data_IF_055557926821
#
_entry.id   IF_055557926821
#
_cell.length_a   1.000
_cell.length_b   1.000
_cell.length_c   1.000
_cell.angle_alpha   90.00
_cell.angle_beta   90.00
_cell.angle_gamma   90.00
#
_symmetry.space_group_name_H-M   'P 1'
#
loop_
_entity.id
_entity.type
_entity.pdbx_description
1 polymer ?
#
# COMPACT_ATOMS: atom_id res chain seq x y z
N UNK A 1 10.76 13.21 -13.32
CA UNK A 1 9.33 12.45 -12.75
C UNK A 1 8.27 13.46 -12.78
N UNK A 2 8.92 15.01 -13.24
CA UNK A 2 7.04 15.22 -13.65
C UNK A 2 6.29 15.08 -14.33
N UNK A 3 6.82 14.56 -15.72
CA UNK A 3 6.09 14.04 -16.36
C UNK A 3 5.46 12.19 -16.26
N UNK A 4 6.57 11.55 -15.19
CA UNK A 4 5.99 10.34 -14.96
C UNK A 4 4.55 10.34 -13.75
N UNK A 5 4.15 12.03 -13.03
CA UNK A 5 3.52 12.02 -11.90
C UNK A 5 4.29 11.41 -10.67
N UNK A 6 5.65 11.40 -10.51
CA UNK A 6 5.93 11.05 -9.23
C UNK A 6 6.92 12.22 -8.74
N UNK A 7 7.02 13.11 -9.20
CA UNK A 7 8.14 14.39 -8.99
C UNK A 7 7.08 14.85 -6.93
N UNK A 8 5.57 14.93 -7.17
CA UNK A 8 4.92 15.02 -6.22
C UNK A 8 5.08 14.17 -4.98
N UNK A 9 5.00 12.85 -5.32
CA UNK A 9 4.92 11.96 -4.57
C UNK A 9 6.31 11.76 -3.93
N UNK A 10 7.16 11.97 -4.35
CA UNK A 10 8.73 12.31 -4.19
C UNK A 10 9.18 13.13 -3.38
N UNK A 11 8.14 14.18 -3.05
CA UNK A 11 8.46 15.82 -2.91
C UNK A 11 7.49 16.20 -1.60
N UNK A 12 6.50 15.44 -1.86
CA UNK A 12 5.39 15.89 -0.69
C UNK A 12 5.48 15.11 0.64
N UNK A 13 5.26 15.80 1.67
CA UNK A 13 5.37 14.95 3.36
C UNK A 13 6.84 14.23 3.26
N UNK A 14 6.35 13.08 3.62
CA UNK A 14 8.11 12.18 3.37
C UNK A 14 8.31 11.66 2.26
N UNK A 15 8.48 12.48 1.59
CA UNK A 15 8.93 12.15 0.10
C UNK A 15 10.62 12.05 -0.07
N UNK A 16 11.30 11.19 -0.33
CA UNK A 16 12.51 10.87 -0.41
C UNK A 16 13.56 11.18 -1.09
N UNK A 17 13.19 12.63 -2.17
CA UNK A 17 13.98 13.21 -2.86
C UNK A 17 14.87 14.33 -2.47
N UNK A 18 16.10 14.38 -2.50
CA UNK A 18 17.08 15.18 -2.03
C UNK A 18 16.44 16.64 -3.78
N UNK A 19 15.73 17.76 -2.72
CA UNK A 19 15.82 18.90 -3.27
C UNK A 19 16.65 20.25 -3.27
N UNK A 20 17.04 20.57 -4.35
CA UNK A 20 18.27 21.77 -4.38
C UNK A 20 18.05 22.84 -5.54
N UNK A 21 18.19 23.97 -5.26
CA UNK A 21 18.13 24.81 -6.56
C UNK A 21 18.81 25.41 -6.61
N UNK A 22 19.10 25.31 -8.10
CA UNK A 22 20.45 25.99 -8.98
C UNK A 22 20.74 27.48 -8.73
N UNK A 23 21.93 27.78 -9.15
CA UNK A 23 22.35 29.47 -9.38
C UNK A 23 21.19 30.34 -9.77
N UNK A 24 20.57 29.12 -10.70
CA UNK A 24 19.45 30.26 -11.55
C UNK A 24 18.20 30.06 -10.93
N UNK A 25 17.88 29.44 -9.88
CA UNK A 25 16.60 29.39 -9.07
C UNK A 25 15.91 27.88 -9.61
N UNK A 26 16.66 27.15 -10.51
CA UNK A 26 16.13 26.21 -11.06
C UNK A 26 16.06 24.98 -9.86
N UNK A 27 14.71 24.32 -9.57
CA UNK A 27 14.62 23.08 -8.93
C UNK A 27 15.35 21.96 -9.09
N UNK A 28 16.27 21.21 -8.44
CA UNK A 28 16.77 20.24 -9.33
C UNK A 28 16.30 18.87 -8.15
N UNK A 29 16.29 17.85 -8.63
CA UNK A 29 16.30 16.60 -7.41
C UNK A 29 17.15 15.67 -7.95
N UNK A 30 17.98 15.42 -6.67
CA UNK A 30 19.38 13.85 -6.74
C UNK A 30 18.25 12.70 -7.09
N UNK A 31 19.12 11.69 -7.96
CA UNK A 31 18.07 10.36 -8.67
C UNK A 31 17.63 9.80 -7.33
N UNK A 32 16.50 9.37 -6.89
CA UNK A 32 16.33 7.87 -5.83
C UNK A 32 16.35 7.05 -6.48
N UNK A 33 16.09 6.57 -7.35
CA UNK A 33 15.97 5.85 -8.81
C UNK A 33 15.69 6.17 -10.20
N UNK A 34 15.96 5.52 -11.20
CA UNK A 34 16.30 5.83 -12.68
C UNK A 34 15.30 5.95 -13.17
N UNK A 35 13.74 4.96 -13.58
CA UNK A 35 13.44 4.33 -14.37
C UNK A 35 12.97 5.93 -15.35
N UNK A 36 12.42 6.79 -14.89
CA UNK A 36 12.81 8.10 -16.13
C UNK A 36 13.66 8.25 -16.67
N UNK A 37 14.90 8.37 -16.07
CA UNK A 37 15.83 8.69 -16.93
C UNK A 37 16.01 7.38 -17.86
N UNK A 38 16.16 6.46 -17.91
CA UNK A 38 16.69 5.07 -18.82
C UNK A 38 15.20 5.29 -19.78
N UNK A 39 14.22 5.18 -19.19
CA UNK A 39 13.04 5.53 -20.09
C UNK A 39 13.07 6.69 -21.13
N UNK A 40 13.35 7.93 -20.68
CA UNK A 40 13.84 8.67 -21.82
C UNK A 40 14.66 8.57 -22.69
N UNK A 41 15.91 7.67 -22.37
CA UNK A 41 17.16 7.49 -23.07
C UNK A 41 16.74 6.04 -23.98
N UNK A 42 15.44 5.28 -23.64
CA UNK A 42 14.87 4.34 -24.29
C UNK A 42 14.56 4.84 -25.78
N UNK A 43 13.39 5.56 -25.36
CA UNK A 43 12.53 6.82 -26.03
C UNK A 43 13.66 7.22 -27.11
N UNK A 44 14.64 7.53 -27.02
CA UNK A 44 15.40 8.02 -27.95
C UNK A 44 16.38 7.17 -29.15
N UNK A 45 16.53 6.28 -27.99
CA UNK A 45 17.78 5.07 -29.00
C UNK A 45 16.86 4.23 -29.75
N UNK A 46 15.93 3.69 -28.97
CA UNK A 46 14.83 2.41 -29.13
C UNK A 46 13.62 2.72 -30.22
N UNK A 47 13.24 2.69 -31.94
CA UNK A 47 12.68 3.27 -32.89
C UNK A 47 11.72 1.94 -33.43
N UNK A 48 12.28 0.77 -32.94
CA UNK A 48 11.88 -0.12 -33.99
C UNK A 48 12.01 -1.41 -32.71
N UNK A 49 10.72 -2.71 -33.31
CA UNK A 49 10.31 -3.62 -32.38
C UNK A 49 11.69 -4.70 -32.96
N UNK A 50 12.61 -4.42 -34.35
CA UNK A 50 13.60 -5.27 -34.15
C UNK A 50 14.81 -5.21 -33.28
N UNK A 51 15.03 -4.22 -32.27
CA UNK A 51 15.37 -4.05 -31.62
C UNK A 51 15.57 -4.31 -30.06
N UNK A 52 14.22 -4.93 -30.12
CA UNK A 52 13.46 -5.19 -28.58
C UNK A 52 13.72 -6.80 -28.65
N UNK A 53 13.91 -7.92 -27.68
CA UNK A 53 14.07 -6.99 -26.27
C UNK A 53 14.93 -6.65 -25.91
N UNK A 54 15.21 -5.48 -25.41
CA UNK A 54 16.74 -4.90 -24.41
C UNK A 54 16.82 -4.89 -22.93
N UNK A 55 17.91 -5.45 -22.10
CA UNK A 55 17.71 -4.58 -21.11
C UNK A 55 19.25 -3.94 -20.93
N UNK A 56 19.01 -3.13 -20.46
CA UNK A 56 19.71 -1.90 -19.89
C UNK A 56 20.08 -1.23 -18.80
N UNK A 57 21.19 -1.79 -18.29
CA UNK A 57 21.56 -2.08 -16.54
C UNK A 57 22.83 -0.93 -16.34
N UNK A 58 23.16 -0.57 -15.12
CA UNK A 58 23.54 0.68 -14.60
C UNK A 58 23.97 0.38 -13.05
N UNK A 59 25.32 0.52 -12.93
CA UNK A 59 25.38 0.16 -11.17
C UNK A 59 26.26 2.11 -10.79
N UNK A 60 25.10 2.36 -10.06
CA UNK A 60 25.24 3.94 -9.77
C UNK A 60 25.08 4.26 -8.63
N UNK A 61 25.10 5.19 -8.23
CA UNK A 61 24.70 5.88 -6.74
C UNK A 61 23.22 6.27 -6.99
N UNK A 62 22.64 6.26 -6.01
CA UNK A 62 20.74 6.51 -5.31
C UNK A 62 20.97 7.68 -4.24
N UNK A 63 20.53 8.41 -4.53
CA UNK A 63 20.10 8.97 -3.35
C UNK A 63 18.56 9.76 -2.55
N UNK A 64 18.41 9.44 -1.49
CA UNK A 64 17.16 9.12 -1.10
C UNK A 64 17.38 9.64 0.56
N UNK A 65 16.52 10.89 0.84
CA UNK A 65 16.66 11.64 2.13
C UNK A 65 15.77 10.91 2.75
N UNK A 66 16.12 9.88 3.43
CA UNK A 66 15.85 9.22 4.79
C UNK A 66 15.84 9.72 5.84
N UNK A 67 14.50 9.44 6.30
CA UNK A 67 14.16 10.20 7.79
C UNK A 67 15.02 9.89 8.82
N UNK A 68 15.14 8.42 8.99
CA UNK A 68 15.64 7.67 9.68
C UNK A 68 16.85 6.83 9.16
N UNK A 69 18.14 7.29 8.86
CA UNK A 69 19.04 6.44 8.31
C UNK A 69 19.17 5.22 9.56
N UNK A 70 19.35 4.08 9.40
CA UNK A 70 19.49 3.37 10.24
C UNK A 70 20.48 2.04 9.65
N UNK A 71 21.22 1.13 10.94
CA UNK A 71 21.81 -0.06 10.23
C UNK A 71 23.21 0.15 9.99
N UNK A 72 24.11 1.15 9.73
CA UNK A 72 25.23 1.31 8.65
C UNK A 72 24.87 1.61 7.70
N UNK A 73 25.45 0.67 6.96
CA UNK A 73 24.97 0.45 5.34
C UNK A 73 23.89 0.21 5.00
N UNK A 74 23.03 -0.31 5.66
CA UNK A 74 21.99 -0.98 5.33
C UNK A 74 20.64 -0.11 4.52
N UNK A 75 20.74 1.35 5.33
CA UNK A 75 19.73 2.20 5.27
C UNK A 75 20.32 3.79 5.20
N UNK A 76 20.99 3.81 3.94
CA UNK A 76 22.00 4.95 3.97
C UNK A 76 21.06 6.11 3.04
N UNK A 77 21.51 7.57 2.87
CA UNK A 77 21.06 8.59 2.20
C UNK A 77 21.46 9.04 1.10
N UNK A 78 23.13 7.63 0.54
CA UNK A 78 23.76 7.74 -0.75
C UNK A 78 23.95 6.49 -0.43
N UNK A 79 23.60 5.27 -1.65
CA UNK A 79 24.21 4.27 -1.90
C UNK A 79 24.43 3.08 -2.99
N UNK A 80 25.30 2.77 -3.55
CA UNK A 80 25.22 1.77 -4.61
C UNK A 80 24.24 1.10 -5.01
N UNK A 81 23.45 1.27 -6.05
CA UNK A 81 23.09 0.35 -6.37
C UNK A 81 22.47 -0.57 -7.75
N UNK A 82 22.75 -1.50 -8.19
CA UNK A 82 22.68 -2.15 -9.89
C UNK A 82 21.11 -2.39 -9.75
N UNK A 83 20.87 -1.34 -10.98
CA UNK A 83 19.44 -1.65 -11.32
C UNK A 83 19.38 -1.85 -13.29
N UNK A 84 18.54 -2.32 -13.48
CA UNK A 84 18.51 -2.74 -14.72
C UNK A 84 17.01 -2.43 -15.42
N UNK A 85 16.55 -2.34 -16.47
CA UNK A 85 15.46 -1.58 -17.15
C UNK A 85 15.52 -2.63 -18.52
N UNK A 86 14.54 -3.14 -18.67
CA UNK A 86 14.09 -3.92 -19.62
C UNK A 86 12.72 -3.38 -20.36
N UNK A 87 13.03 -3.60 -21.71
CA UNK A 87 11.92 -2.70 -22.74
C UNK A 87 11.52 -4.22 -24.18
N UNK A 88 10.09 -3.95 -24.18
CA UNK A 88 9.36 -5.13 -24.43
C UNK A 88 8.75 -5.09 -25.97
N UNK A 89 8.22 -5.50 -26.73
CA UNK A 89 7.38 -5.01 -27.76
C UNK A 89 5.91 -5.80 -27.19
N UNK A 90 5.80 -6.59 -26.35
CA UNK A 90 4.46 -7.29 -25.75
C UNK A 90 4.44 -7.50 -24.29
N UNK A 91 3.78 -7.36 -23.42
CA UNK A 91 3.56 -8.04 -22.37
C UNK A 91 4.09 -9.46 -21.93
N UNK A 92 4.09 -10.57 -22.73
CA UNK A 92 4.16 -11.95 -22.69
C UNK A 92 5.65 -11.89 -22.96
N UNK A 93 6.72 -10.88 -23.56
CA UNK A 93 8.03 -11.12 -24.00
C UNK A 93 8.12 -10.22 -22.62
N UNK A 94 7.89 -9.27 -21.64
CA UNK A 94 8.30 -8.90 -20.60
C UNK A 94 8.43 -9.84 -19.14
N UNK A 95 6.86 -10.98 -19.40
CA UNK A 95 6.82 -11.71 -18.32
C UNK A 95 7.63 -12.83 -18.41
N UNK A 96 8.57 -12.90 -19.82
CA UNK A 96 9.14 -14.16 -19.94
C UNK A 96 10.55 -13.65 -19.17
N UNK A 97 11.12 -12.61 -19.21
CA UNK A 97 12.50 -11.55 -19.10
C UNK A 97 11.89 -11.80 -17.57
N UNK A 98 11.35 -11.17 -17.20
CA UNK A 98 10.92 -11.19 -15.28
C UNK A 98 11.03 -12.96 -15.18
N UNK A 99 10.67 -13.49 -15.39
CA UNK A 99 11.16 -15.02 -15.20
C UNK A 99 12.53 -15.39 -15.08
N UNK A 100 13.12 -15.17 -16.23
CA UNK A 100 14.66 -15.00 -16.32
C UNK A 100 15.51 -14.32 -15.04
N UNK A 101 15.18 -13.03 -15.13
CA UNK A 101 15.80 -12.20 -13.75
C UNK A 101 15.50 -12.53 -12.75
N UNK A 102 14.02 -13.48 -12.06
CA UNK A 102 14.01 -13.86 -11.02
C UNK A 102 15.19 -15.02 -10.73
N UNK A 103 15.57 -16.02 -11.85
CA UNK A 103 16.12 -17.18 -11.59
C UNK A 103 17.51 -16.87 -11.62
N UNK A 104 18.07 -15.64 -11.97
CA UNK A 104 19.03 -14.76 -12.43
C UNK A 104 19.64 -14.36 -10.92
N UNK A 105 18.10 -13.78 -9.99
CA UNK A 105 18.37 -13.03 -8.93
C UNK A 105 18.87 -13.90 -7.84
N UNK A 106 17.67 -15.08 -7.70
CA UNK A 106 18.21 -16.37 -6.75
C UNK A 106 19.39 -17.08 -6.93
N UNK A 107 20.12 -17.20 -8.07
CA UNK A 107 21.91 -17.41 -8.54
C UNK A 107 22.19 -16.69 -8.09
N UNK A 108 22.43 -15.27 -8.01
CA UNK A 108 23.50 -14.11 -7.63
C UNK A 108 23.45 -14.14 -6.07
N UNK A 109 21.71 -14.20 -5.52
CA UNK A 109 22.06 -14.34 -3.65
C UNK A 109 22.78 -15.68 -3.23
N UNK A 110 22.75 -16.93 -4.02
CA UNK A 110 23.29 -17.89 -3.97
C UNK A 110 24.72 -18.21 -3.54
N UNK A 111 25.12 -17.33 -4.64
CA UNK A 111 26.59 -17.13 -5.21
C UNK A 111 27.38 -16.26 -4.28
N UNK A 112 26.97 -15.13 -3.69
CA UNK A 112 27.03 -14.13 -2.14
C UNK A 112 26.88 -15.08 -1.02
N UNK A 113 26.19 -16.28 -1.06
CA UNK A 113 26.03 -17.28 0.55
C UNK A 113 24.79 -16.57 0.74
N UNK A 114 23.73 -15.61 0.29
CA UNK A 114 22.71 -14.96 0.90
C UNK A 114 21.15 -16.12 1.05
N UNK A 115 20.60 -16.53 1.55
CA UNK A 115 19.65 -17.65 1.52
C UNK A 115 18.27 -16.63 1.34
N UNK A 116 18.14 -15.83 -0.22
CA UNK A 116 16.96 -14.91 -0.44
C UNK A 116 16.02 -15.60 -0.35
N UNK A 117 14.71 -15.49 0.28
CA UNK A 117 13.29 -15.40 -0.26
C UNK A 117 12.81 -15.03 -0.63
N UNK A 118 12.34 -15.37 -1.85
CA UNK A 118 11.27 -14.11 -2.82
C UNK A 118 10.20 -13.96 -2.29
N UNK A 119 9.36 -12.97 -1.81
CA UNK A 119 8.20 -12.61 -1.51
C UNK A 119 7.48 -11.49 -2.23
N UNK A 120 6.03 -12.27 -2.65
CA UNK A 120 5.44 -11.22 -3.10
C UNK A 120 5.41 -9.41 -2.57
N UNK A 121 5.30 -8.73 -3.02
CA UNK A 121 5.59 -7.47 -2.50
C UNK A 121 4.49 -6.54 -3.00
N UNK A 122 4.06 -5.86 -2.35
CA UNK A 122 3.43 -4.06 -3.20
C UNK A 122 4.49 -3.31 -4.07
N UNK A 123 4.02 -2.67 -5.37
CA UNK A 123 4.50 -2.11 -6.12
C UNK A 123 4.86 -0.80 -5.90
N UNK A 124 4.66 0.08 -4.13
CA UNK A 124 4.87 1.22 -3.87
C UNK A 124 4.74 2.46 -5.00
N UNK A 125 5.41 2.97 -4.84
CA UNK A 125 5.23 4.59 -5.54
C UNK A 125 6.21 4.32 -6.89
N UNK A 126 6.80 3.13 -6.86
CA UNK A 126 7.46 2.71 -8.43
C UNK A 126 6.25 2.05 -8.69
N UNK A 127 5.13 1.36 -8.84
CA UNK A 127 3.95 1.02 -9.42
C UNK A 127 4.57 -0.10 -10.44
N UNK A 128 3.14 -0.78 -11.26
CA UNK A 128 3.21 -2.21 -12.03
C UNK A 128 2.13 -2.58 -11.59
N UNK A 129 2.20 -4.02 -12.12
CA UNK A 129 1.18 -5.09 -12.31
C UNK A 129 1.56 -5.89 -11.18
N UNK A 130 2.99 -6.21 -10.66
CA UNK A 130 3.91 -6.76 -10.19
C UNK A 130 5.08 -6.82 -9.61
N UNK A 131 5.52 -7.02 -8.29
CA UNK A 131 6.46 -6.69 -7.68
C UNK A 131 6.93 -8.01 -6.80
N UNK A 132 8.48 -8.30 -7.02
CA UNK A 132 8.42 -9.71 -6.17
C UNK A 132 10.19 -9.04 -5.15
N UNK A 133 10.18 -9.21 -4.17
CA UNK A 133 11.57 -8.73 -3.13
C UNK A 133 11.95 -9.91 -2.67
N UNK A 134 13.49 -10.03 -2.81
CA UNK A 134 14.34 -10.78 -2.30
C UNK A 134 14.62 -10.70 -1.53
N UNK A 135 14.20 -11.27 0.00
CA UNK A 135 14.79 -11.46 1.61
C UNK A 135 15.54 -11.99 2.39
N UNK A 136 16.31 -11.56 2.76
CA UNK A 136 17.18 -12.46 3.94
C UNK A 136 16.85 -12.33 5.28
N UNK A 137 16.28 -13.78 5.69
CA UNK A 137 15.90 -13.44 6.71
C UNK A 137 16.97 -13.51 7.86
N UNK A 138 16.47 -12.29 8.93
CA UNK A 138 17.56 -11.88 9.95
C UNK A 138 16.68 -11.44 10.87
N UNK A 139 16.86 -11.75 12.11
CA UNK A 139 16.42 -11.09 13.02
C UNK A 139 16.74 -9.35 13.48
N UNK A 140 17.33 -8.92 13.25
CA UNK A 140 17.83 -7.67 12.96
C UNK A 140 17.22 -6.58 11.58
N UNK A 141 16.77 -8.07 11.06
CA UNK A 141 15.40 -7.33 10.01
C UNK A 141 14.69 -6.52 9.97
N UNK A 142 13.90 -5.02 9.55
CA UNK A 142 13.12 -4.78 9.42
C UNK A 142 11.97 -4.67 8.82
N UNK A 143 12.13 -5.41 7.88
CA UNK A 143 10.86 -5.85 6.98
C UNK A 143 9.88 -7.29 7.67
N UNK A 144 8.96 -6.84 7.61
CA UNK A 144 7.70 -8.29 8.20
C UNK A 144 7.55 -8.98 6.92
N UNK A 145 7.65 -10.24 6.98
CA UNK A 145 7.14 -10.83 5.68
C UNK A 145 6.55 -12.11 6.60
N UNK A 146 5.69 -12.61 5.69
CA UNK A 146 4.13 -13.44 6.25
C UNK A 146 4.70 -14.82 5.65
N UNK A 147 5.20 -15.89 5.73
CA UNK A 147 4.91 -17.14 5.12
C UNK A 147 4.45 -18.22 5.66
N UNK A 148 3.54 -19.38 4.49
CA UNK A 148 2.89 -20.32 4.87
C UNK A 148 4.12 -21.45 5.40
N UNK A 149 3.33 -22.36 6.47
CA UNK A 149 4.55 -23.33 6.98
C UNK A 149 4.72 -24.59 6.16
N UNK A 150 4.18 -24.37 4.57
CA UNK A 150 4.58 -25.40 3.79
C UNK A 150 5.35 -24.75 2.60
N UNK A 151 5.69 -23.74 2.92
CA UNK A 151 6.97 -22.79 2.35
C UNK A 151 6.50 -22.59 0.80
N UNK A 152 4.92 -22.48 0.15
CA UNK A 152 4.67 -22.54 -0.91
C UNK A 152 4.36 -20.81 -0.88
N UNK A 153 3.99 -20.26 0.18
CA UNK A 153 3.28 -18.36 0.15
C UNK A 153 4.29 -18.16 0.66
N UNK A 154 5.05 -16.97 0.24
CA UNK A 154 5.86 -15.52 1.03
C UNK A 154 5.42 -14.34 0.93
N UNK A 155 4.89 -13.61 1.61
CA UNK A 155 4.63 -12.24 1.13
C UNK A 155 5.22 -11.32 1.69
N UNK A 156 5.53 -9.66 1.82
CA UNK A 156 6.04 -8.42 2.60
C UNK A 156 4.25 -8.07 2.84
N UNK A 157 4.75 -7.48 4.23
CA UNK A 157 3.04 -7.15 5.17
C UNK A 157 2.48 -6.20 4.24
N UNK A 158 2.66 -5.60 3.89
CA UNK A 158 2.01 -4.71 2.83
C UNK A 158 1.39 -5.48 1.63
N UNK A 159 1.94 -6.50 1.33
CA UNK A 159 0.77 -7.55 0.14
C UNK A 159 0.40 -8.89 0.74
N UNK A 160 0.65 -9.56 1.59
CA UNK A 160 0.04 -9.84 2.56
C UNK A 160 -1.66 -10.19 2.80
N UNK A 161 -1.61 -11.90 2.28
CA UNK A 161 -2.87 -11.93 2.33
C UNK A 161 -3.31 -12.83 2.89
N UNK A 162 -4.66 -13.27 3.85
CA UNK A 162 -5.10 -14.40 4.69
C UNK A 162 -6.29 -14.83 5.01
N UNK A 163 -6.95 -16.02 5.60
CA UNK A 163 -8.44 -15.97 5.89
C UNK A 163 -7.91 -15.64 7.61
N UNK A 164 -8.57 -14.73 8.46
CA UNK A 164 -8.32 -14.76 9.87
C UNK A 164 -9.28 -16.13 10.22
N UNK A 165 -8.66 -16.33 11.80
CA UNK A 165 -9.71 -16.93 12.60
C UNK A 165 -11.33 -16.08 12.14
N UNK A 166 -12.44 -17.11 12.51
CA UNK A 166 -13.78 -16.90 12.57
C UNK A 166 -13.94 -16.13 13.46
N UNK A 167 -15.05 -14.95 13.30
CA UNK A 167 -15.68 -14.24 14.56
C UNK A 167 -16.44 -14.87 15.56
N UNK A 168 -16.20 -14.08 17.10
CA UNK A 168 -17.52 -15.09 17.77
C UNK A 168 -18.53 -14.64 17.59
N UNK A 169 -20.13 -15.64 17.85
CA UNK A 169 -21.05 -14.89 17.38
C UNK A 169 -21.50 -13.89 18.57
N UNK A 170 -22.56 -13.10 18.45
CA UNK A 170 -23.15 -12.31 19.30
C UNK A 170 -24.66 -13.06 19.77
N UNK A 171 -25.48 -13.27 20.86
CA UNK A 171 -26.09 -13.60 21.34
C UNK A 171 -27.66 -13.54 20.37
N UNK A 172 -28.24 -14.21 20.24
CA UNK A 172 -29.49 -13.29 19.59
C UNK A 172 -30.16 -12.68 20.17
N UNK A 173 -30.76 -11.67 19.73
CA UNK A 173 -31.43 -10.26 20.83
C UNK A 173 -31.80 -9.13 19.82
N UNK A 174 -32.32 -8.12 20.39
CA UNK A 174 -32.98 -7.18 19.56
C UNK A 174 -31.17 -6.38 19.60
N UNK A 175 -31.19 -5.06 18.71
CA UNK A 175 -30.78 -4.15 18.82
C UNK A 175 -30.69 -3.15 20.03
N UNK A 176 -29.32 -2.92 20.86
CA UNK A 176 -29.58 -2.10 22.20
C UNK A 176 -28.67 -0.93 22.00
N UNK A 177 -28.90 -0.18 22.69
CA UNK A 177 -28.04 1.04 22.74
C UNK A 177 -26.81 0.97 24.51
N UNK A 178 -26.01 0.79 24.49
CA UNK A 178 -25.16 0.56 25.66
C UNK A 178 -24.64 1.74 26.04
N UNK A 179 -24.45 2.16 27.50
CA UNK A 179 -23.71 3.51 27.59
C UNK A 179 -22.09 2.65 28.12
N UNK A 180 -21.20 3.66 27.50
CA UNK A 180 -19.59 3.03 27.59
C UNK A 180 -18.64 4.32 27.67
N UNK A 181 -18.70 5.07 29.07
CA UNK A 181 -18.34 5.96 29.25
C UNK A 181 -16.81 6.12 29.39
N UNK A 182 -16.19 6.50 28.49
CA UNK A 182 -14.62 6.68 28.63
C UNK A 182 -14.03 5.52 27.87
N UNK A 183 -14.83 4.86 27.39
CA UNK A 183 -14.30 3.63 26.85
C UNK A 183 -13.88 3.38 25.54
N UNK A 184 -13.01 4.58 24.98
CA UNK A 184 -12.56 4.71 23.48
C UNK A 184 -11.77 3.99 22.93
N UNK A 185 -11.41 2.73 23.17
CA UNK A 185 -10.23 1.85 22.72
C UNK A 185 -11.49 0.45 22.58
N UNK A 186 -10.82 -0.12 21.75
CA UNK A 186 -11.50 -1.29 21.53
C UNK A 186 -11.05 -2.57 22.85
N UNK A 187 -9.63 -2.21 23.35
CA UNK A 187 -9.44 -3.22 24.88
C UNK A 187 -10.32 -2.39 25.52
N UNK A 188 -10.22 -1.16 26.00
CA UNK A 188 -11.04 -0.97 27.14
C UNK A 188 -12.53 -1.11 27.39
N UNK A 189 -13.08 -1.20 26.04
CA UNK A 189 -14.25 -1.78 25.90
C UNK A 189 -14.59 -2.92 25.78
N UNK A 190 -13.73 -4.27 25.30
CA UNK A 190 -13.92 -5.26 25.28
C UNK A 190 -13.78 -5.78 26.67
N UNK A 191 -12.94 -5.37 27.76
CA UNK A 191 -12.56 -5.83 28.96
C UNK A 191 -13.21 -5.27 29.74
N UNK A 192 -14.33 -4.34 29.51
CA UNK A 192 -15.07 -3.65 30.92
C UNK A 192 -16.27 -4.30 30.62
N UNK A 193 -16.78 -4.46 29.56
CA UNK A 193 -17.63 -5.39 28.92
C UNK A 193 -17.94 -6.83 28.75
N UNK A 194 -16.85 -7.45 29.02
CA UNK A 194 -16.67 -8.85 28.30
C UNK A 194 -16.98 -9.36 27.04
N UNK A 195 -16.80 -8.48 25.95
CA UNK A 195 -17.16 -8.29 24.87
C UNK A 195 -15.86 -8.93 23.73
N UNK A 196 -15.79 -9.65 23.08
CA UNK A 196 -15.13 -10.41 22.16
C UNK A 196 -14.29 -9.37 21.08
N UNK A 197 -13.32 -8.81 20.90
CA UNK A 197 -12.48 -7.87 19.67
C UNK A 197 -13.43 -7.99 18.40
N UNK A 198 -13.52 -9.68 17.92
CA UNK A 198 -13.45 -10.13 17.02
C UNK A 198 -15.45 -10.03 16.67
N UNK A 199 -16.00 -9.12 17.73
CA UNK A 199 -17.71 -8.88 17.30
C UNK A 199 -17.93 -7.69 17.08
N UNK A 200 -16.26 -6.83 17.09
CA UNK A 200 -16.42 -5.57 17.21
C UNK A 200 -16.01 -4.77 15.95
N UNK A 201 -17.30 -3.52 15.39
CA UNK A 201 -16.89 -2.90 13.95
C UNK A 201 -16.29 -1.81 14.54
N UNK A 202 -15.28 -1.53 14.89
CA UNK A 202 -14.15 -0.21 14.94
C UNK A 202 -14.20 0.58 13.46
N UNK A 203 -14.50 1.87 13.71
CA UNK A 203 -14.67 2.75 12.32
C UNK A 203 -13.31 3.83 13.16
N UNK A 204 -12.33 4.13 11.84
CA UNK A 204 -11.44 4.60 11.86
C UNK A 204 -11.59 5.86 10.72
N UNK A 205 -11.31 7.03 10.53
CA UNK A 205 -11.30 8.07 10.05
C UNK A 205 -9.89 8.49 9.39
N UNK A 206 -9.76 8.50 8.17
CA UNK A 206 -8.63 9.35 7.07
C UNK A 206 -8.77 10.10 6.35
N UNK A 207 -7.95 10.80 6.26
CA UNK A 207 -7.88 12.08 4.91
C UNK A 207 -6.74 11.56 3.91
N UNK A 208 -7.41 11.28 2.41
CA UNK A 208 -6.36 11.15 1.42
C UNK A 208 -6.27 12.34 1.02
N UNK A 209 -4.68 12.84 0.47
CA UNK A 209 -4.71 13.64 -0.10
C UNK A 209 -4.54 13.17 -2.12
N UNK A 210 -5.33 13.26 -2.99
CA UNK A 210 -5.29 12.94 -4.49
C UNK A 210 -4.19 13.58 -5.58
N UNK A 211 -3.80 13.31 -5.97
CA UNK A 211 -2.90 13.93 -7.12
C UNK A 211 -3.52 15.00 -7.93
N UNK A 212 -4.71 15.72 -7.83
CA UNK A 212 -5.19 16.64 -8.16
C UNK A 212 -5.72 17.48 -6.69
N UNK A 213 -4.44 17.30 -5.95
CA UNK A 213 -5.03 18.20 -4.69
C UNK A 213 -6.23 18.34 -3.95
N UNK A 214 -7.22 17.21 -4.60
CA UNK A 214 -8.20 16.94 -3.58
C UNK A 214 -8.29 16.00 -2.24
N UNK A 215 -8.24 16.54 -1.49
CA UNK A 215 -8.85 15.90 -0.22
C UNK A 215 -10.48 15.53 0.52
N UNK A 216 -9.94 13.91 0.25
CA UNK A 216 -11.07 12.89 0.23
C UNK A 216 -10.87 12.59 1.71
N UNK A 217 -12.33 12.73 2.56
CA UNK A 217 -12.61 11.92 3.83
C UNK A 217 -12.64 10.57 3.59
N UNK A 218 -12.40 9.49 4.72
CA UNK A 218 -12.40 8.31 4.21
C UNK A 218 -13.10 7.99 5.57
N UNK A 219 -13.99 7.13 5.05
CA UNK A 219 -14.72 6.10 6.97
C UNK A 219 -14.58 4.48 6.80
N UNK A 220 -13.33 4.49 7.53
CA UNK A 220 -13.47 2.92 7.31
C UNK A 220 -13.88 1.80 8.52
N UNK A 221 -13.81 0.80 7.65
CA UNK A 221 -14.51 -0.01 8.92
C UNK A 221 -13.97 -1.16 9.17
N UNK A 222 -13.66 -1.93 10.10
CA UNK A 222 -12.66 -2.76 10.38
C UNK A 222 -12.88 -3.74 11.60
N UNK A 223 -13.02 -5.00 11.50
CA UNK A 223 -13.39 -5.87 12.50
C UNK A 223 -11.77 -5.39 13.81
N UNK A 224 -12.75 -5.90 15.08
CA UNK A 224 -12.10 -5.10 16.07
C UNK A 224 -10.88 -5.54 16.50
N UNK A 225 -10.52 -6.41 16.09
CA UNK A 225 -9.34 -7.90 16.24
C UNK A 225 -8.28 -7.53 15.68
N UNK A 226 -8.55 -7.01 14.70
CA UNK A 226 -7.77 -6.96 12.95
C UNK A 226 -7.24 -5.50 13.19
N UNK A 227 -6.06 -5.35 12.51
CA UNK A 227 -5.40 -4.11 12.28
C UNK A 227 -5.14 -3.76 10.84
N UNK A 228 -5.41 -2.60 10.47
CA UNK A 228 -5.49 -2.06 9.22
C UNK A 228 -4.57 -1.91 8.24
N UNK A 229 -3.94 -2.02 6.80
CA UNK A 229 -3.26 -2.61 6.21
C UNK A 229 -2.89 -0.53 5.62
N UNK A 230 -2.08 0.29 6.06
CA UNK A 230 -2.02 1.31 5.22
C UNK A 230 -2.33 1.62 3.71
N UNK A 231 -0.71 0.75 3.24
CA UNK A 231 -0.96 0.27 1.77
C UNK A 231 -1.98 -0.11 0.95
N UNK A 232 -2.96 -1.16 1.76
CA UNK A 232 -3.69 -1.66 1.06
C UNK A 232 -4.98 -0.37 0.93
N UNK A 233 -5.20 0.25 2.23
CA UNK A 233 -6.20 1.54 2.03
C UNK A 233 -5.42 2.37 0.64
N UNK A 234 -4.27 3.31 0.51
CA UNK A 234 -4.14 3.61 -0.52
C UNK A 234 -4.10 3.22 -1.74
N UNK A 235 -4.28 1.70 -1.80
CA UNK A 235 -4.31 0.22 -3.18
C UNK A 235 -5.70 1.12 -3.35
N UNK A 236 -6.78 0.70 -2.28
CA UNK A 236 -8.10 0.71 -2.54
C UNK A 236 -8.66 2.18 -2.86
N UNK A 237 -8.39 2.83 -2.49
CA UNK A 237 -8.92 4.58 -2.39
C UNK A 237 -8.17 4.81 -4.04
N UNK A 238 -6.86 4.56 -4.33
CA UNK A 238 -6.29 4.68 -5.63
C UNK A 238 -7.80 4.03 -6.56
N UNK A 239 -7.69 3.11 -6.61
CA UNK A 239 -8.56 2.10 -7.62
C UNK A 239 -10.07 2.45 -7.53
N UNK A 240 -10.43 2.81 -6.63
CA UNK A 240 -11.97 2.96 -6.32
C UNK A 240 -12.16 4.51 -7.05
N UNK A 241 -11.61 5.35 -7.02
CA UNK A 241 -11.77 6.27 -7.04
C UNK A 241 -11.12 6.89 -8.94
N UNK A 242 -9.97 6.04 -9.08
CA UNK A 242 -9.41 5.70 -10.25
C UNK A 242 -8.10 7.77 -10.32
N UNK A 243 -7.66 7.35 -9.34
CA UNK A 243 -6.79 8.80 -8.94
C UNK A 243 -5.54 7.85 -8.28
N UNK A 244 -4.24 8.96 -8.40
CA UNK A 244 -2.75 8.92 -7.56
C UNK A 244 -3.64 9.43 -6.07
N UNK A 245 -3.21 8.83 -5.13
CA UNK A 245 -3.01 9.12 -3.81
C UNK A 245 -1.50 9.07 -3.23
N UNK A 246 -1.33 11.16 -2.81
CA UNK A 246 -0.10 11.31 -2.45
C UNK A 246 -0.09 11.24 -0.86
N UNK A 247 -0.75 11.24 -0.36
CA UNK A 247 -0.90 10.75 1.02
C UNK A 247 -1.95 10.42 1.78
N UNK A 248 -2.04 9.63 2.79
CA UNK A 248 -3.62 9.07 3.42
C UNK A 248 -2.89 8.98 5.09
N UNK A 249 -3.39 9.78 5.93
CA UNK A 249 -3.26 10.02 7.07
C UNK A 249 -4.45 10.47 8.32
N UNK A 250 -4.45 9.98 9.42
CA UNK A 250 -5.60 9.64 10.37
C UNK A 250 -6.02 11.05 10.21
N UNK A 251 -7.33 11.19 10.69
CA UNK A 251 -8.27 12.29 11.02
C UNK A 251 -8.45 12.72 12.34
N UNK A 252 -7.65 13.33 12.67
CA UNK A 252 -7.50 14.16 14.18
C UNK A 252 -8.85 15.19 15.06
N UNK A 253 -8.38 15.36 16.08
CA UNK A 253 -9.49 16.55 16.70
C UNK A 253 -9.46 17.80 16.06
N UNK A 254 -7.73 18.15 15.90
CA UNK A 254 -7.60 19.33 15.62
C UNK A 254 -7.65 19.66 13.83
N UNK A 255 -7.79 18.42 13.00
CA UNK A 255 -8.10 18.28 11.75
C UNK A 255 -9.57 18.65 11.66
N UNK A 256 -10.59 18.43 12.34
CA UNK A 256 -11.77 18.79 12.39
C UNK A 256 -12.01 20.31 12.88
N UNK A 257 -11.38 20.82 13.61
CA UNK A 257 -11.25 21.94 14.16
C UNK A 257 -10.96 22.98 13.28
N UNK A 258 -10.00 22.93 12.13
CA UNK A 258 -9.31 23.41 10.85
C UNK A 258 -9.99 23.37 10.13
N UNK A 259 -10.31 22.49 9.58
CA UNK A 259 -12.06 22.33 8.72
C UNK A 259 -13.26 22.93 9.39
N UNK A 260 -13.55 23.49 10.42
CA UNK A 260 -14.61 24.02 11.18
C UNK A 260 -15.88 22.87 11.05
N UNK A 261 -15.40 21.77 10.67
CA UNK A 261 -16.77 21.03 11.36
C UNK A 261 -17.32 20.50 12.54
N UNK A 262 -18.31 19.98 12.68
CA UNK A 262 -19.02 19.55 14.21
C UNK A 262 -17.96 18.56 14.34
N UNK A 263 -17.74 18.68 15.88
CA UNK A 263 -17.33 17.75 16.86
C UNK A 263 -17.60 16.08 16.17
N UNK A 264 -16.61 15.63 15.98
CA UNK A 264 -16.74 14.12 15.66
C UNK A 264 -16.65 13.18 16.82
N UNK A 265 -17.50 12.17 17.00
CA UNK A 265 -17.22 11.56 18.85
C UNK A 265 -16.55 10.32 18.79
N UNK A 266 -15.05 10.91 18.57
CA UNK A 266 -13.67 9.49 18.94
C UNK A 266 -13.93 8.86 19.77
N UNK A 267 -13.96 8.08 19.39
CA UNK A 267 -14.14 6.35 20.34
C UNK A 267 -15.67 5.55 20.18
N UNK A 268 -16.38 6.47 19.54
CA UNK A 268 -17.99 5.72 19.65
C UNK A 268 -18.31 6.13 18.13
N UNK A 269 -17.57 5.83 17.18
CA UNK A 269 -18.13 6.29 16.02
C UNK A 269 -18.31 5.17 15.20
N UNK A 270 -19.81 5.18 14.28
CA UNK A 270 -20.30 4.30 14.20
C UNK A 270 -20.11 4.32 12.27
N UNK A 271 -20.28 2.99 11.51
CA UNK A 271 -20.36 3.21 10.26
C UNK A 271 -21.38 4.01 9.07
N UNK A 272 -22.50 4.66 9.90
CA UNK A 272 -23.47 4.95 9.49
C UNK A 272 -23.30 6.65 10.08
N UNK A 273 -21.61 6.88 9.99
CA UNK A 273 -22.14 8.64 10.53
C UNK A 273 -21.73 9.24 9.49
N UNK A 274 -22.96 10.14 9.40
CA UNK A 274 -23.50 11.03 8.43
C UNK A 274 -22.71 11.89 8.01
N UNK A 275 -22.37 12.53 6.69
CA UNK A 275 -21.92 13.09 5.77
C UNK A 275 -21.97 14.44 6.37
N UNK A 276 -23.08 14.84 6.85
CA UNK A 276 -23.57 16.28 7.26
C UNK A 276 -22.45 16.67 8.12
N UNK A 277 -21.52 15.96 9.10
CA UNK A 277 -20.52 16.32 9.87
C UNK A 277 -19.60 16.85 9.13
N UNK A 278 -19.61 16.48 7.22
CA UNK A 278 -18.27 17.26 6.74
C UNK A 278 -18.68 18.62 6.34
N UNK A 279 -20.07 18.98 6.71
CA UNK A 279 -20.99 20.34 5.99
C UNK A 279 -20.27 21.35 6.62
N UNK A 280 -19.94 22.38 5.73
CA UNK A 280 -19.21 23.50 5.69
C UNK A 280 -17.69 23.16 5.79
N UNK A 281 -17.06 22.27 5.85
CA UNK A 281 -15.63 21.77 5.95
C UNK A 281 -14.93 22.39 4.57
N UNK A 282 -13.77 23.54 5.11
CA UNK A 282 -13.05 24.16 4.23
C UNK A 282 -12.56 23.70 2.89
N UNK A 283 -11.69 22.55 3.03
CA UNK A 283 -11.34 22.23 2.12
C UNK A 283 -11.32 20.20 1.75
N UNK A 284 -12.13 19.63 2.53
CA UNK A 284 -12.57 18.94 2.48
C UNK A 284 -13.64 18.46 1.38
N UNK A 285 -13.81 16.84 0.85
CA UNK A 285 -15.10 16.81 -0.12
C UNK A 285 -16.13 16.38 0.90
N UNK A 286 -17.48 16.80 0.69
CA UNK A 286 -18.25 16.98 1.53
C UNK A 286 -19.24 15.32 1.60
N UNK A 287 -18.47 14.38 1.83
CA UNK A 287 -19.39 12.73 1.83
C UNK A 287 -17.44 12.13 2.09
N UNK A 288 -18.14 11.05 3.27
CA UNK A 288 -16.87 10.05 3.03
C UNK A 288 -16.72 9.15 1.74
N UNK A 289 -15.59 8.70 1.48
CA UNK A 289 -15.55 7.22 0.86
C UNK A 289 -15.62 6.09 1.87
N UNK A 290 -16.79 5.59 1.95
CA UNK A 290 -16.74 4.19 3.13
C UNK A 290 -16.35 3.29 2.24
N UNK A 291 -15.27 2.59 2.97
CA UNK A 291 -14.61 1.16 3.20
C UNK A 291 -14.81 0.39 3.52
N UNK A 292 -14.68 -0.97 3.83
CA UNK A 292 -14.87 -2.28 4.65
C UNK A 292 -13.93 -2.89 4.66
N UNK A 293 -13.17 -3.76 5.51
CA UNK A 293 -12.36 -5.25 5.59
C UNK A 293 -14.02 -6.09 5.34
N UNK A 294 -13.28 -6.88 4.69
CA UNK A 294 -13.77 -7.98 4.25
C UNK A 294 -14.98 -8.57 5.06
N UNK A 295 -13.78 -8.80 6.16
CA UNK A 295 -14.05 -9.64 7.44
C UNK A 295 -14.79 -8.45 8.50
N UNK A 296 -15.27 -7.54 8.29
CA UNK A 296 -16.43 -6.35 8.96
C UNK A 296 -17.44 -6.68 7.73
N UNK A 297 -17.13 -6.56 7.00
CA UNK A 297 -18.75 -6.52 6.41
C UNK A 297 -19.53 -7.55 5.74
N UNK A 298 -18.93 -8.81 6.48
CA UNK A 298 -19.31 -10.15 6.13
C UNK A 298 -19.90 -10.56 7.72
N UNK A 299 -20.02 -9.68 9.14
CA UNK A 299 -20.21 -9.52 10.25
C UNK A 299 -22.25 -9.84 9.72
N UNK A 300 -22.96 -10.78 10.36
CA UNK A 300 -24.17 -10.59 10.44
C UNK A 300 -25.13 -9.86 11.43
N UNK A 301 -24.29 -9.90 12.59
CA UNK A 301 -24.56 -8.95 13.52
C UNK A 301 -23.21 -8.55 14.05
N UNK A 302 -23.01 -7.29 14.69
CA UNK A 302 -21.69 -6.76 15.96
C UNK A 302 -22.36 -5.58 16.68
N UNK A 303 -21.50 -5.21 17.63
CA UNK A 303 -21.08 -4.13 18.25
C UNK A 303 -20.37 -3.04 17.47
N UNK A 304 -20.93 -1.68 17.15
CA UNK A 304 -20.30 -0.86 17.21
C UNK A 304 -20.56 0.81 17.54
N UNK A 305 -19.92 1.61 17.31
CA UNK A 305 -20.41 3.33 17.73
C UNK A 305 -21.40 3.74 17.17
N UNK A 306 -22.07 4.54 18.50
CA UNK A 306 -23.52 5.13 17.82
C UNK A 306 -23.64 6.29 17.24
N UNK A 307 -22.71 6.80 16.94
CA UNK A 307 -22.50 8.37 16.52
C UNK A 307 -22.67 9.49 17.55
N UNK A 308 -22.70 8.81 18.88
CA UNK A 308 -22.72 9.67 20.27
C UNK A 308 -21.56 9.40 20.94
N UNK A 309 -21.02 10.52 22.04
CA UNK A 309 -20.18 10.50 22.67
C UNK A 309 -20.51 9.40 23.68
N UNK A 310 -19.79 8.51 24.19
CA UNK A 310 -19.69 7.00 25.18
C UNK A 310 -21.16 6.39 25.27
N UNK A 311 -21.08 5.92 23.57
CA UNK A 311 -22.54 5.15 23.61
C UNK A 311 -22.40 3.73 21.99
N UNK A 312 -22.30 2.82 22.28
CA UNK A 312 -21.84 2.20 21.70
C UNK A 312 -23.73 1.32 20.98
N UNK A 313 -23.78 0.45 20.17
CA UNK A 313 -25.14 -0.27 19.72
C UNK A 313 -24.28 -1.66 19.86
N UNK A 314 -25.13 -2.11 20.20
CA UNK A 314 -24.93 -3.97 20.57
C UNK A 314 -25.96 -4.82 19.55
N UNK A 315 -25.55 -5.63 19.17
CA UNK A 315 -26.59 -6.96 18.12
C UNK A 315 -26.89 -5.79 17.08
N UNK A 316 -26.26 -4.62 16.24
CA UNK A 316 -26.73 -4.26 15.06
C UNK A 316 -26.15 -4.89 14.01
N UNK A 317 -26.40 -4.57 12.57
CA UNK A 317 -26.41 -5.11 11.24
C UNK A 317 -26.25 -4.41 10.54
N UNK A 318 -24.89 -4.31 9.10
CA UNK A 318 -25.40 -3.96 8.23
C UNK A 318 -26.83 -3.13 7.81
N UNK A 319 -27.81 -4.26 7.56
CA UNK A 319 -29.16 -3.59 7.22
C UNK A 319 -30.14 -2.69 8.29
N UNK A 320 -29.52 -2.76 9.57
CA UNK A 320 -30.16 -1.87 10.48
C UNK A 320 -29.17 -0.39 10.25
N UNK A 321 -28.16 -0.59 9.54
CA UNK A 321 -27.21 0.68 9.77
C UNK A 321 -27.63 1.64 8.59
N UNK A 322 -27.84 0.43 7.31
CA UNK A 322 -28.76 1.28 6.13
C UNK A 322 -27.94 1.34 4.85
N UNK A 323 -26.41 1.41 5.31
CA UNK A 323 -25.62 1.78 4.30
C UNK A 323 -24.27 0.96 4.38
N UNK A 324 -24.28 0.41 3.19
CA UNK A 324 -23.40 -1.20 2.99
C UNK A 324 -22.21 -0.27 2.24
N UNK A 325 -20.77 -0.63 2.94
CA UNK A 325 -19.44 -0.14 2.25
C UNK A 325 -19.44 -0.89 1.29
N UNK A 326 -18.18 -0.23 0.68
CA UNK A 326 -17.41 -1.29 -0.36
C UNK A 326 -16.48 -1.76 0.40
N UNK A 327 -16.20 -3.68 0.17
CA UNK A 327 -16.18 -4.49 0.88
C UNK A 327 -14.43 -4.62 0.13
N UNK A 328 -13.61 -4.79 0.90
CA UNK A 328 -12.39 -5.00 0.12
C UNK A 328 -11.34 -5.45 1.22
N UNK A 329 -10.42 -6.09 0.87
CA UNK A 329 -8.89 -6.76 1.64
C UNK A 329 -8.02 -5.00 2.02
N UNK A 330 -8.51 -4.97 3.65
CA UNK A 330 -8.32 -3.60 4.23
C UNK A 330 -6.72 -4.15 5.44
N UNK A 331 -6.88 -5.49 6.03
CA UNK A 331 -6.19 -5.79 7.23
C UNK A 331 -4.80 -6.35 6.93
N UNK A 332 -3.76 -6.24 7.96
CA UNK A 332 -3.01 -6.79 7.79
C UNK A 332 -3.33 -8.50 8.09
N UNK A 333 -2.77 -9.35 7.30
CA UNK A 333 -2.48 -10.74 7.97
C UNK A 333 -1.46 -10.96 8.83
N UNK A 334 -1.39 -11.88 9.05
CA UNK A 334 -0.76 -12.32 10.68
C UNK A 334 0.02 -13.85 11.20
N UNK A 335 0.94 -13.63 11.65
CA UNK A 335 1.04 -15.30 12.35
C UNK A 335 0.21 -15.93 12.91
N UNK A 336 -0.34 -17.56 12.28
CA UNK A 336 -1.34 -17.72 12.90
C UNK A 336 -2.58 -17.84 12.01
N UNK A 337 -3.02 -17.08 11.20
CA UNK A 337 -3.80 -17.28 9.66
C UNK A 337 -3.69 -18.23 8.89
N UNK A 338 -5.27 -18.35 8.26
CA UNK A 338 -5.15 -19.64 7.33
C UNK A 338 -4.67 -18.91 6.22
N UNK A 339 -3.77 -19.58 5.49
CA UNK A 339 -3.02 -19.52 4.04
C UNK A 339 -4.31 -18.86 3.30
N UNK A 340 -4.51 -18.16 2.48
CA UNK A 340 -5.38 -18.19 1.54
C UNK A 340 -5.23 -18.93 0.53
N UNK A 341 -3.96 -19.45 -0.36
CA UNK A 341 -3.83 -20.17 -0.96
C UNK A 341 -3.23 -22.12 -0.37
N UNK A 342 -2.98 -22.02 0.58
CA UNK A 342 -3.80 -23.39 0.39
C UNK A 342 -4.53 -23.77 2.48
N UNK A 343 -5.73 -24.08 2.79
CA UNK A 343 -6.65 -23.88 3.80
C UNK A 343 -6.18 -24.60 4.87
N UNK A 344 -4.97 -25.66 4.82
CA UNK A 344 -4.53 -26.67 5.41
C UNK A 344 -2.99 -25.68 6.25
N UNK A 345 -2.22 -24.76 5.31
CA UNK A 345 -1.09 -24.37 5.84
C UNK A 345 -1.36 -22.58 6.45
N UNK A 346 -0.70 -22.61 7.23
CA UNK A 346 -0.54 -21.14 8.35
C UNK A 346 0.17 -20.35 8.21
N UNK A 347 0.24 -19.34 8.17
CA UNK A 347 1.33 -18.33 8.02
C UNK A 347 2.10 -18.16 9.69
N UNK A 348 3.25 -18.35 9.28
CA UNK A 348 4.43 -17.71 10.36
C UNK A 348 5.13 -16.55 9.65
N UNK A 349 5.22 -15.99 10.71
CA UNK A 349 6.40 -14.21 10.97
C UNK A 349 7.65 -14.21 10.96
N UNK A 350 8.31 -13.63 9.55
CA UNK A 350 10.03 -13.28 10.03
C UNK A 350 10.07 -12.19 9.90
N UNK A 351 11.77 -11.64 10.36
CA UNK A 351 11.63 -10.67 9.66
C UNK A 351 13.19 -10.78 8.92
N UNK A 352 12.78 -10.01 8.16
CA UNK A 352 13.57 -10.16 6.73
C UNK A 352 14.11 -8.23 6.56
N UNK A 353 15.45 -8.85 5.53
CA UNK A 353 16.60 -7.74 4.98
C UNK A 353 16.27 -7.67 2.99
N UNK A 354 15.74 -6.77 3.16
CA UNK A 354 15.59 -6.60 0.56
C UNK A 354 16.56 -6.77 0.82
N UNK A 355 17.04 -7.52 -0.29
CA UNK A 355 18.64 -7.48 -0.94
C UNK A 355 18.35 -7.04 -2.32
N UNK A 356 17.36 -7.48 -2.93
CA UNK A 356 17.15 -6.85 -3.93
C UNK A 356 14.66 -7.39 -4.77
N UNK A 357 14.75 -6.01 -5.55
CA UNK A 357 13.44 -6.00 -6.12
C UNK A 357 13.34 -5.76 -7.41
N UNK A 358 12.20 -6.74 -8.07
CA UNK A 358 12.14 -6.85 -9.49
C UNK A 358 10.60 -6.53 -9.68
N UNK A 359 10.42 -5.72 -10.83
CA UNK A 359 8.85 -4.89 -11.00
C UNK A 359 8.32 -5.52 -12.20
N UNK A 360 7.18 -5.74 -12.66
CA UNK A 360 6.72 -5.77 -13.98
C UNK A 360 6.16 -4.25 -13.94
N UNK A 361 6.39 -3.26 -14.39
CA UNK A 361 6.48 -1.81 -14.64
C UNK A 361 4.94 -1.47 -15.88
N UNK A 362 4.94 -2.91 -16.46
CA UNK A 362 4.30 -2.40 -17.53
C UNK A 362 4.26 -1.30 -19.03
N UNK A 363 3.35 -0.61 -18.76
CA UNK A 363 3.30 0.79 -19.73
C UNK A 363 3.63 2.37 -18.95
N UNK A 364 3.08 2.04 -17.67
CA UNK A 364 3.65 3.45 -16.85
C UNK A 364 4.55 4.52 -17.63
N UNK A 365 5.29 4.11 -17.46
CA UNK A 365 6.52 5.35 -17.35
C UNK A 365 6.90 5.64 -18.91
N UNK A 366 6.37 4.37 -19.89
CA UNK A 366 6.99 4.76 -21.56
C UNK A 366 5.30 5.47 -21.89
N UNK A 367 3.96 5.84 -21.37
CA UNK A 367 2.94 5.91 -21.84
C UNK A 367 3.25 7.37 -21.25
N UNK A 368 3.74 7.89 -20.07
CA UNK A 368 3.58 8.89 -19.64
C UNK A 368 4.75 9.88 -19.79
N UNK A 369 6.04 9.38 -20.32
CA UNK A 369 6.86 10.09 -21.19
C UNK A 369 6.93 9.88 -22.89
N UNK A 370 5.78 9.21 -23.12
CA UNK A 370 6.27 8.99 -24.57
C UNK A 370 7.37 8.59 -25.23
N UNK A 371 7.51 7.51 -24.39
CA UNK A 371 8.26 6.76 -24.95
C UNK A 371 7.57 5.39 -25.85
N UNK A 372 8.05 5.13 -27.25
CA UNK A 372 7.72 4.42 -27.78
C UNK A 372 8.50 3.87 -28.85
N UNK A 373 8.04 3.00 -29.39
CA UNK A 373 8.69 2.22 -30.46
C UNK A 373 7.27 1.96 -31.71
N UNK A 374 8.08 1.46 -33.04
CA UNK A 374 7.64 1.21 -34.18
C UNK A 374 7.15 -0.62 -33.88
N UNK A 375 6.20 -0.53 -34.32
CA UNK A 375 5.91 -2.31 -33.72
C UNK A 375 6.05 -2.66 -35.63
N UNK A 376 5.91 -4.02 -35.68
CA UNK A 376 5.72 -4.63 -36.76
C UNK A 376 4.66 -4.59 -38.32
N UNK A 377 3.63 -4.03 -38.00
CA UNK A 377 2.63 -3.49 -38.47
C UNK A 377 2.66 -1.84 -38.67
N UNK A 378 3.70 -1.23 -38.47
CA UNK A 378 4.02 0.05 -38.91
C UNK A 378 3.51 1.36 -37.31
N UNK A 379 2.60 0.52 -37.04
CA UNK A 379 2.18 1.72 -36.07
C UNK A 379 3.21 1.59 -34.46
N UNK A 380 2.68 3.47 -34.07
CA UNK A 380 3.63 3.49 -32.89
C UNK A 380 3.27 3.27 -31.61
N UNK A 381 3.57 2.51 -30.20
CA UNK A 381 3.50 1.99 -29.22
C UNK A 381 4.36 2.27 -28.26
N UNK A 382 3.68 1.99 -26.51
CA UNK A 382 4.78 2.45 -26.23
C UNK A 382 5.27 0.50 -25.89
N UNK A 383 6.66 1.16 -25.24
CA UNK A 383 7.01 -0.15 -24.80
C UNK A 383 6.70 -0.56 -23.28
N UNK A 384 6.47 -2.25 -23.24
CA UNK A 384 6.55 -3.02 -22.00
C UNK A 384 7.46 -2.63 -20.94
N UNK A 385 8.02 -2.37 -19.83
CA UNK A 385 9.17 -2.05 -19.42
C UNK A 385 9.07 -2.96 -17.57
N UNK A 386 10.16 -3.97 -17.16
CA UNK A 386 10.15 -4.28 -16.34
C UNK A 386 11.61 -3.48 -15.61
N UNK A 387 11.68 -3.89 -14.32
CA UNK A 387 12.39 -2.86 -13.70
C UNK A 387 13.19 -4.04 -12.51
N UNK A 388 14.66 -4.08 -12.25
CA UNK A 388 14.98 -4.85 -11.55
C UNK A 388 16.37 -4.47 -10.62
N UNK A 389 16.37 -4.26 -9.24
CA UNK A 389 17.14 -3.38 -8.38
C UNK A 389 18.30 -4.30 -7.59
N UNK A 390 19.20 -4.06 -7.22
CA UNK A 390 20.14 -4.62 -6.30
C UNK A 390 20.59 -3.99 -5.65
N UNK A 391 20.73 -4.00 -4.29
CA UNK A 391 21.42 -3.01 -3.69
C UNK A 391 22.98 -3.63 -3.17
N UNK A 392 23.69 -2.64 -3.47
CA UNK A 392 25.08 -3.20 -3.96
C UNK A 392 26.17 -2.73 -2.51
N UNK A 393 25.54 -1.70 -1.81
CA UNK A 393 26.51 -1.00 -0.54
C UNK A 393 25.36 -1.31 0.43
#
# INVERSE_FOLDING_TARGET
WQKSGRWQGYTAGEGIMFHLEDRQGRELGLGPTHEELITSLAGELLRSYRQLPVNLYQIQTKFRDEIRPRFGLMRGREFIMKDAYSFHASEADLRETYGVMDQAYRRIFERCGLDAVPVDADSGAIGGAASQEFMVTADAGEDLILISDDGQYAANQEKAVSIPFAASPLPDGPEESIPTPGLGSIESLCDAKGWNPSQVVKVLLFVATLDDETLQPLLVSLRGDQELNPTKVVNAVSRTLNKGVLDCRPITPEDTNRQQIDPIPFGSIGPDLSDEVLKGAKTWQPTFLRLADETASELGSFICGANTPDLHRFNTSWTAIGQKPTSLDLRNARAGDVCQHNPESRLTEKRGIEVGHIFQLGRKYSEAMESRFTNENGKTEPFWMGCYGIGVS
#
